data_IF_009478080386
#
_entry.id   IF_009478080386
#
_cell.length_a   1.000
_cell.length_b   1.000
_cell.length_c   1.000
_cell.angle_alpha   90.00
_cell.angle_beta   90.00
_cell.angle_gamma   90.00
#
_symmetry.space_group_name_H-M   'P 1'
#
loop_
_entity.id
_entity.type
_entity.pdbx_description
1 polymer ?
#
# COMPACT_ATOMS: atom_id res chain seq x y z
N UNK A 1 -7.51 15.49 11.73
CA UNK A 1 -7.21 16.53 9.83
C UNK A 1 -8.37 16.56 9.34
N UNK A 2 -9.14 15.71 9.20
CA UNK A 2 -10.44 15.46 8.44
C UNK A 2 -11.48 16.78 9.52
N UNK A 3 -11.27 17.03 10.65
CA UNK A 3 -12.18 18.08 11.16
C UNK A 3 -11.46 19.26 11.22
N UNK A 4 -10.30 19.31 10.12
CA UNK A 4 -9.38 20.90 10.23
C UNK A 4 -9.60 20.98 8.24
N UNK A 5 -9.84 19.51 7.68
CA UNK A 5 -10.07 20.65 6.49
C UNK A 5 -11.25 18.82 5.97
N UNK A 6 -12.20 18.99 5.75
CA UNK A 6 -12.81 17.89 5.14
C UNK A 6 -12.59 17.57 3.82
N UNK A 7 -12.97 16.60 3.22
CA UNK A 7 -12.85 15.95 2.18
C UNK A 7 -11.11 15.54 2.02
N UNK A 8 -9.95 16.24 3.28
CA UNK A 8 -8.51 15.45 3.30
C UNK A 8 -8.11 14.19 2.75
N UNK A 9 -7.15 13.61 2.94
CA UNK A 9 -6.79 11.95 2.70
C UNK A 9 -5.49 12.13 3.65
N UNK A 10 -5.20 11.10 4.54
CA UNK A 10 -4.29 10.35 4.65
C UNK A 10 -4.36 8.91 4.37
N UNK A 11 -2.74 8.95 3.49
CA UNK A 11 -2.33 7.65 2.69
C UNK A 11 -1.36 7.29 3.27
N UNK A 12 -1.17 5.98 3.93
CA UNK A 12 0.40 5.42 4.40
C UNK A 12 1.05 4.77 3.34
N UNK A 13 2.21 4.99 3.51
CA UNK A 13 3.08 4.40 2.19
C UNK A 13 3.81 3.05 2.95
N UNK A 14 3.80 1.82 2.60
CA UNK A 14 4.41 0.60 3.14
C UNK A 14 5.36 0.89 2.97
N UNK A 15 6.25 1.04 4.58
CA UNK A 15 7.54 1.51 4.66
C UNK A 15 7.82 0.70 5.88
N UNK A 16 7.26 1.65 6.95
CA UNK A 16 7.88 1.06 8.34
C UNK A 16 6.67 0.27 9.20
N UNK A 17 6.76 -0.86 9.66
CA UNK A 17 6.04 -1.51 10.27
C UNK A 17 5.52 -1.53 11.53
N UNK A 18 4.42 -2.29 12.06
CA UNK A 18 4.30 -1.84 13.66
C UNK A 18 5.20 -1.91 13.96
N UNK A 19 6.38 -2.70 14.27
CA UNK A 19 7.60 -2.90 15.30
C UNK A 19 8.64 -1.89 14.86
N UNK A 20 7.99 -0.82 13.97
CA UNK A 20 9.25 0.24 13.91
C UNK A 20 10.43 0.05 12.69
N UNK A 21 10.46 -1.10 12.32
CA UNK A 21 11.29 -1.48 11.17
C UNK A 21 10.85 -0.62 10.14
N UNK A 22 12.10 -0.75 8.68
CA UNK A 22 11.75 -0.27 7.91
C UNK A 22 11.86 -1.33 6.50
N UNK A 23 10.64 -2.20 6.59
CA UNK A 23 10.56 -2.86 5.37
C UNK A 23 9.33 -3.11 4.53
N UNK A 24 9.77 -3.27 3.86
CA UNK A 24 8.29 -3.05 2.72
C UNK A 24 7.67 -4.48 2.74
N UNK A 25 6.45 -5.07 2.97
CA UNK A 25 5.89 -5.51 2.49
C UNK A 25 5.64 -5.82 0.68
N UNK A 26 4.97 -4.83 0.27
CA UNK A 26 4.32 -5.17 -1.25
C UNK A 26 3.23 -5.78 -1.25
N UNK A 27 2.79 -5.84 0.04
CA UNK A 27 1.32 -5.85 0.13
C UNK A 27 0.57 -5.74 1.20
N UNK A 28 -0.86 -5.62 1.76
CA UNK A 28 -1.27 -5.56 2.86
C UNK A 28 -1.01 -6.64 3.58
N UNK A 29 -0.48 -6.21 4.71
CA UNK A 29 -0.73 -7.92 6.01
C UNK A 29 -0.46 -7.28 7.41
N UNK A 30 -0.90 -8.25 8.05
CA UNK A 30 -0.48 -7.82 9.41
C UNK A 30 0.37 -6.72 9.70
N UNK A 31 1.54 -6.73 9.39
CA UNK A 31 2.26 -6.10 9.82
C UNK A 31 1.92 -4.47 9.21
N UNK A 32 1.58 -4.21 8.53
CA UNK A 32 0.83 -3.00 8.07
C UNK A 32 -0.09 -2.31 8.20
N UNK A 33 -0.90 -3.47 7.97
CA UNK A 33 -2.60 -3.48 8.16
C UNK A 33 -3.32 -2.43 9.78
N UNK A 34 -2.69 -2.30 10.69
CA UNK A 34 -2.86 -1.23 11.71
C UNK A 34 -2.78 0.08 10.86
N UNK A 35 -1.91 0.56 10.41
CA UNK A 35 -1.72 1.69 9.70
C UNK A 35 -3.20 2.02 8.58
N UNK A 36 -3.13 1.06 8.06
CA UNK A 36 -4.97 1.22 7.39
C UNK A 36 -5.95 1.20 7.74
N UNK A 37 -6.10 0.27 9.06
CA UNK A 37 -7.28 1.12 9.72
C UNK A 37 -7.28 1.86 10.02
N UNK A 38 -6.67 2.29 10.17
CA UNK A 38 -6.38 4.16 10.99
C UNK A 38 -6.35 5.39 9.52
N UNK A 39 -6.30 4.93 8.44
CA UNK A 39 -5.87 6.31 7.38
C UNK A 39 -6.78 5.27 6.28
N UNK A 40 -6.98 6.54 5.58
CA UNK A 40 -7.77 6.44 4.25
C UNK A 40 -7.79 5.35 3.10
N UNK A 41 -6.76 4.74 3.43
CA UNK A 41 -5.99 4.37 2.39
C UNK A 41 -4.06 3.85 2.43
N UNK A 42 -3.73 2.75 2.26
CA UNK A 42 -2.14 2.74 2.07
C UNK A 42 -1.95 2.27 0.35
N UNK A 43 -0.49 2.87 0.28
CA UNK A 43 0.17 2.94 -1.11
C UNK A 43 1.25 1.58 -0.48
N UNK A 44 1.54 0.31 -1.14
CA UNK A 44 1.89 -0.79 -1.26
C UNK A 44 3.23 -0.33 -2.08
N UNK A 45 4.67 -0.74 -1.59
CA UNK A 45 6.02 -0.91 -2.73
C UNK A 45 5.54 -1.51 -3.45
N UNK A 46 6.36 -0.94 -4.85
CA UNK A 46 6.46 -1.21 -6.32
C UNK A 46 6.75 -2.49 -6.62
N UNK A 47 7.50 -3.28 -5.19
CA UNK A 47 8.22 -5.13 -5.80
C UNK A 47 7.38 -6.02 -5.75
N UNK A 48 5.70 -5.87 -5.36
CA UNK A 48 4.85 -6.61 -5.44
C UNK A 48 4.84 -7.99 -6.60
N UNK A 49 4.02 -8.91 -6.14
CA UNK A 49 3.59 -10.36 -7.31
C UNK A 49 2.57 -10.23 -7.62
N UNK A 50 2.37 -11.22 -8.27
CA UNK A 50 1.34 -11.26 -9.29
C UNK A 50 0.02 -11.96 -7.89
N UNK A 51 0.25 -12.58 -7.23
CA UNK A 51 -1.22 -12.78 -6.10
C UNK A 51 -1.00 -11.39 -5.20
N UNK A 52 -0.25 -10.76 -5.21
CA UNK A 52 -0.21 -9.43 -3.56
C UNK A 52 -1.05 -8.76 -3.69
N UNK A 53 -1.76 -8.16 -4.89
CA UNK A 53 -3.05 -7.74 -5.29
C UNK A 53 -4.33 -8.24 -4.48
N UNK A 54 -4.77 -10.07 -5.26
CA UNK A 54 -5.38 -11.09 -4.43
C UNK A 54 -5.61 -10.95 -2.84
N UNK A 55 -4.20 -11.02 -2.55
CA UNK A 55 -4.03 -11.42 -1.02
C UNK A 55 -4.18 -9.91 -0.25
N UNK A 56 -3.94 -9.00 -0.66
CA UNK A 56 -4.07 -7.81 -0.05
C UNK A 56 -6.06 -7.15 0.24
N UNK A 57 -6.30 -7.57 -1.50
CA UNK A 57 -7.74 -7.35 -0.88
C UNK A 57 -8.43 -8.30 -0.38
N UNK A 58 -8.12 -9.16 0.10
CA UNK A 58 -8.89 -10.24 0.94
C UNK A 58 -8.54 -9.73 2.57
N UNK A 59 -7.17 -9.45 2.89
CA UNK A 59 -6.90 -8.41 3.77
C UNK A 59 -7.65 -7.33 4.56
N UNK A 60 -7.89 -6.63 3.45
CA UNK A 60 -8.49 -5.21 3.58
C UNK A 60 -10.06 -5.36 3.15
N UNK A 61 -10.81 -6.64 2.36
CA UNK A 61 -12.02 -6.70 2.81
C UNK A 61 -13.04 -6.04 1.90
N UNK A 62 -13.98 -4.97 2.40
CA UNK A 62 -15.04 -4.41 1.47
C UNK A 62 -14.20 -3.01 1.40
N UNK A 63 -13.05 -3.04 1.96
CA UNK A 63 -12.26 -1.75 1.26
C UNK A 63 -10.81 -1.82 0.59
N UNK A 64 -11.10 -2.65 -0.29
CA UNK A 64 -9.85 -3.54 -0.78
C UNK A 64 -9.50 -2.12 -2.67
N UNK A 65 -10.45 -1.01 -2.27
CA UNK A 65 -10.08 -0.15 -3.27
C UNK A 65 -9.04 1.07 -2.84
N UNK A 66 -8.96 0.89 -1.41
CA UNK A 66 -8.25 1.36 -0.67
C UNK A 66 -7.00 1.10 -0.89
N UNK A 67 -6.39 -0.41 -1.06
CA UNK A 67 -5.25 -0.59 -1.01
C UNK A 67 -4.63 0.03 -2.92
N UNK A 68 -3.45 0.81 -2.66
CA UNK A 68 -3.13 1.38 -4.11
C UNK A 68 -1.88 0.22 -4.06
N UNK A 69 -1.87 -0.50 -5.39
CA UNK A 69 -0.65 -1.27 -5.94
C UNK A 69 -0.03 -0.04 -6.10
N UNK A 70 1.42 0.00 -5.54
CA UNK A 70 2.45 1.12 -6.57
C UNK A 70 2.77 0.47 -7.61
N UNK A 71 3.25 1.48 -8.79
CA UNK A 71 4.10 1.11 -9.87
C UNK A 71 5.11 2.29 -10.11
N UNK A 72 6.47 1.96 -9.91
CA UNK A 72 7.65 2.55 -10.49
C UNK A 72 7.69 3.14 -11.73
N UNK A 73 7.36 3.94 -12.10
CA UNK A 73 7.19 4.70 -13.85
C UNK A 73 8.99 4.84 -14.45
N UNK A 74 9.62 5.06 -13.46
CA UNK A 74 11.13 5.15 -13.83
C UNK A 74 11.83 3.71 -13.84
N UNK A 75 10.91 2.40 -13.64
CA UNK A 75 11.76 1.25 -14.33
C UNK A 75 12.20 0.51 -13.01
N UNK A 76 12.22 0.65 -11.58
CA UNK A 76 12.95 0.05 -10.82
C UNK A 76 12.64 -1.01 -10.59
N UNK A 77 12.68 -2.58 -11.25
CA UNK A 77 12.05 -3.77 -10.55
C UNK A 77 10.64 -3.92 -10.38
N UNK A 78 9.38 -3.01 -11.11
CA UNK A 78 8.44 -3.14 -10.64
C UNK A 78 7.95 -4.75 -11.18
N UNK A 79 6.45 -5.14 -10.94
CA UNK A 79 6.21 -5.64 -11.42
C UNK A 79 5.46 -5.65 -12.99
N UNK A 80 5.53 -6.29 -13.74
CA UNK A 80 5.82 -6.10 -15.16
C UNK A 80 6.16 -5.29 -15.95
N UNK A 81 7.33 -4.94 -15.52
CA UNK A 81 8.90 -4.17 -15.70
C UNK A 81 8.70 -2.82 -16.03
N UNK A 82 7.71 -2.55 -15.37
CA UNK A 82 7.16 -0.58 -15.30
C UNK A 82 7.50 0.26 -16.95
N UNK A 83 7.09 -0.54 -18.34
CA UNK A 83 7.07 -0.59 -19.35
C UNK A 83 6.90 0.87 -19.87
N UNK A 84 7.98 1.46 -19.72
CA UNK A 84 8.30 3.06 -20.39
C UNK A 84 9.64 3.56 -20.69
N UNK A 85 10.65 2.34 -21.12
CA UNK A 85 11.79 2.96 -21.61
C UNK A 85 11.66 2.96 -22.56
#
# INVERSE_FOLDING_TARGET
>A
MHSSMPGSLVIWYDSVTIDGELNWQDQLNEYNKPFFDICDGIFVNYTWKEDNPRLSAAVAGDRKFDVYMGIDVFGRNTYGGGQWN
#
